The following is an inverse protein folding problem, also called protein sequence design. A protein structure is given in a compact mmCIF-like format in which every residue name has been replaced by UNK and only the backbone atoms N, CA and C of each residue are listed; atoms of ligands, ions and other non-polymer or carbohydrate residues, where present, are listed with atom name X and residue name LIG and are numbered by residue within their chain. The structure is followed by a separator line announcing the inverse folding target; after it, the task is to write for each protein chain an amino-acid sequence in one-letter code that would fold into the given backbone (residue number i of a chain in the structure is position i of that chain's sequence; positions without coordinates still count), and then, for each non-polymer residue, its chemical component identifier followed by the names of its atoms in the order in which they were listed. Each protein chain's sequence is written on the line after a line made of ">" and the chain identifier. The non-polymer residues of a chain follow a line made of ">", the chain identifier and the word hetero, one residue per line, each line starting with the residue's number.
data_IF_142674367031
#
_entry.id   IF_142674367031
#
_cell.length_a   1.000
_cell.length_b   1.000
_cell.length_c   1.000
_cell.angle_alpha   90.00
_cell.angle_beta   90.00
_cell.angle_gamma   90.00
#
_symmetry.space_group_name_H-M   'P 1'
#
loop_
_entity.id
_entity.type
_entity.pdbx_description
1 polymer ?
#
# COMPACT_ATOMS: atom_id res chain seq x y z
N UNK A 1 -6.63 17.05 5.26
CA UNK A 1 -6.49 16.25 6.89
C UNK A 1 -5.12 15.66 5.95
N UNK A 2 -4.43 15.50 6.72
CA UNK A 2 -3.01 14.68 6.10
C UNK A 2 -2.45 13.81 7.54
N UNK A 3 -2.78 12.24 6.81
CA UNK A 3 -2.17 11.41 8.02
C UNK A 3 -0.17 10.88 7.49
N UNK A 4 0.41 11.14 8.02
CA UNK A 4 1.73 10.88 8.04
C UNK A 4 2.15 9.94 9.21
N UNK A 5 2.19 8.61 8.24
CA UNK A 5 2.95 7.88 8.82
C UNK A 5 4.06 7.46 10.05
N UNK A 6 4.23 6.65 10.98
CA UNK A 6 5.49 6.99 11.90
C UNK A 6 6.50 5.62 11.88
N UNK A 7 5.96 4.32 10.75
CA UNK A 7 6.77 3.09 11.40
C UNK A 7 7.01 2.64 9.83
N UNK A 8 7.88 2.90 9.31
CA UNK A 8 8.37 2.18 7.84
C UNK A 8 8.96 1.04 8.20
N UNK A 9 8.36 -0.37 8.15
CA UNK A 9 9.22 -1.99 8.20
C UNK A 9 9.51 -2.10 6.66
N UNK A 10 10.74 -1.44 6.14
CA UNK A 10 10.91 -1.71 4.80
C UNK A 10 12.08 -2.83 4.75
N UNK A 11 11.28 -4.01 4.06
CA UNK A 11 12.71 -4.86 3.89
C UNK A 11 13.43 -5.20 2.17
N UNK A 12 12.31 -4.61 1.54
CA UNK A 12 12.39 -3.99 0.01
C UNK A 12 12.63 -2.73 -0.62
N UNK A 13 13.43 -2.32 -1.45
CA UNK A 13 13.44 -0.97 -2.31
C UNK A 13 11.84 -0.70 -3.14
N UNK A 14 11.25 -0.16 -3.35
CA UNK A 14 9.81 0.09 -3.73
C UNK A 14 9.90 1.43 -5.20
N UNK A 15 10.37 -0.41 -5.77
CA UNK A 15 10.85 0.32 -7.31
C UNK A 15 9.37 0.92 -8.13
N UNK A 16 8.43 -0.17 -7.90
CA UNK A 16 7.07 0.21 -8.47
C UNK A 16 6.31 2.15 -8.40
N UNK A 17 6.56 1.99 -6.93
CA UNK A 17 5.79 3.11 -6.54
C UNK A 17 6.67 4.33 -6.90
N UNK A 18 8.32 4.49 -6.71
CA UNK A 18 8.85 5.36 -7.33
C UNK A 18 8.85 5.59 -8.84
N UNK A 19 8.33 4.46 -9.58
CA UNK A 19 8.49 5.06 -11.13
C UNK A 19 6.84 5.10 -11.21
N UNK A 20 5.84 4.92 -10.49
CA UNK A 20 4.77 5.57 -10.73
C UNK A 20 4.54 7.08 -10.41
N UNK A 21 5.34 7.23 -9.30
CA UNK A 21 5.20 8.85 -8.68
C UNK A 21 5.88 9.70 -9.84
N UNK A 22 7.17 8.84 -10.42
CA UNK A 22 8.03 10.04 -11.29
C UNK A 22 7.08 9.60 -12.96
N UNK A 23 6.26 8.64 -13.02
CA UNK A 23 5.33 8.61 -14.66
C UNK A 23 4.48 9.69 -14.33
N UNK A 24 3.82 9.60 -13.28
CA UNK A 24 2.43 10.60 -12.96
C UNK A 24 2.65 11.97 -12.61
N UNK A 25 4.35 12.17 -12.10
CA UNK A 25 4.85 13.50 -12.43
C UNK A 25 5.00 14.27 -13.82
N UNK A 26 5.62 12.87 -14.70
CA UNK A 26 6.09 13.27 -16.70
C UNK A 26 4.43 13.41 -16.87
N UNK A 27 3.50 13.28 -16.46
CA UNK A 27 2.32 12.47 -16.55
C UNK A 27 1.35 14.31 -17.21
N UNK A 28 2.15 14.50 -15.88
CA UNK A 28 1.44 15.82 -15.53
C UNK A 28 1.85 17.49 -16.59
N UNK A 29 3.08 17.04 -17.26
CA UNK A 29 3.31 17.58 -18.22
C UNK A 29 2.97 17.09 -19.82
N UNK A 30 2.04 16.33 -19.86
CA UNK A 30 1.77 15.64 -21.10
C UNK A 30 0.37 16.45 -20.84
N UNK A 31 -0.09 16.29 -20.08
CA UNK A 31 -1.29 16.87 -20.32
C UNK A 31 -2.17 18.18 -20.96
N UNK A 32 -2.28 18.19 -22.28
CA UNK A 32 -3.12 19.28 -22.73
C UNK A 32 -4.38 19.25 -22.61
N UNK A 33 -5.26 19.73 -22.43
CA UNK A 33 -6.47 19.87 -22.34
C UNK A 33 -7.79 18.96 -22.38
N UNK A 34 -7.11 18.32 -21.16
CA UNK A 34 -7.82 17.18 -20.67
C UNK A 34 -8.16 15.93 -20.98
N UNK A 35 -7.19 15.85 -22.76
CA UNK A 35 -7.57 14.49 -23.54
C UNK A 35 -7.22 13.49 -23.18
N UNK A 36 -7.20 13.26 -21.98
CA UNK A 36 -6.68 11.75 -21.09
C UNK A 36 -7.77 11.29 -20.03
N UNK A 37 -8.69 12.57 -19.85
CA UNK A 37 -9.55 12.66 -19.04
C UNK A 37 -10.97 11.66 -19.58
N UNK A 38 -11.36 10.95 -18.27
CA UNK A 38 -12.59 9.92 -18.25
C UNK A 38 -13.66 10.94 -18.47
N UNK A 39 -14.79 10.37 -19.59
CA UNK A 39 -15.78 11.55 -19.20
C UNK A 39 -16.86 10.15 -19.60
N UNK A 40 -18.05 9.74 -18.67
CA UNK A 40 -18.71 8.94 -18.59
C UNK A 40 -19.75 9.08 -19.72
N UNK A 41 -19.86 10.27 -20.00
CA UNK A 41 -20.99 10.47 -21.28
C UNK A 41 -20.66 10.52 -22.54
N UNK A 42 -19.00 10.92 -22.87
CA UNK A 42 -18.28 10.90 -23.76
C UNK A 42 -17.67 9.75 -24.24
N UNK A 43 -17.05 8.51 -23.31
CA UNK A 43 -16.49 7.35 -23.82
C UNK A 43 -15.91 6.44 -22.89
N UNK A 44 -16.12 4.74 -23.07
CA UNK A 44 -15.96 3.74 -22.32
C UNK A 44 -14.71 3.17 -22.97
N UNK A 45 -13.59 3.42 -22.96
CA UNK A 45 -12.29 3.48 -24.03
C UNK A 45 -11.10 3.44 -23.42
N UNK A 46 -9.97 4.01 -24.04
CA UNK A 46 -8.70 4.35 -23.36
C UNK A 46 -8.43 5.10 -21.75
N UNK A 47 -9.32 6.24 -22.13
CA UNK A 47 -9.42 7.23 -20.82
C UNK A 47 -10.11 6.13 -19.47
N UNK A 48 -10.44 5.30 -19.37
CA UNK A 48 -11.12 4.35 -18.61
C UNK A 48 -9.76 3.67 -17.64
N UNK A 49 -8.54 3.26 -18.51
CA UNK A 49 -7.41 2.70 -18.14
C UNK A 49 -6.20 3.87 -18.03
N UNK A 50 -6.57 4.88 -18.75
CA UNK A 50 -4.99 6.09 -19.03
C UNK A 50 -5.45 6.86 -17.52
N UNK A 51 -6.54 7.73 -17.19
CA UNK A 51 -7.18 8.71 -16.55
C UNK A 51 -6.76 9.08 -14.82
N UNK A 52 -5.91 7.78 -14.62
CA UNK A 52 -5.49 8.00 -13.19
C UNK A 52 -4.35 7.79 -12.93
N UNK A 53 -3.30 7.81 -14.20
CA UNK A 53 -2.33 8.37 -14.05
C UNK A 53 -2.08 9.95 -14.30
N UNK A 54 -3.16 10.68 -14.48
CA UNK A 54 -3.08 11.87 -14.42
C UNK A 54 -3.76 12.46 -13.27
N UNK A 55 -3.50 13.82 -13.34
CA UNK A 55 -3.65 14.69 -11.97
C UNK A 55 -4.33 15.77 -12.09
N UNK A 56 -5.52 16.23 -11.57
CA UNK A 56 -5.95 17.68 -12.12
C UNK A 56 -5.13 18.90 -11.77
N UNK A 57 -4.19 18.90 -10.59
CA UNK A 57 -3.07 19.63 -10.60
C UNK A 57 -2.17 19.38 -9.91
N UNK A 58 -0.99 20.45 -9.72
CA UNK A 58 0.47 20.08 -9.23
C UNK A 58 0.06 19.96 -7.55
N UNK A 59 -1.06 20.25 -7.12
CA UNK A 59 -1.34 20.07 -5.61
C UNK A 59 -1.88 19.03 -5.29
N UNK A 60 -2.97 18.24 -6.07
CA UNK A 60 -3.24 16.72 -5.77
C UNK A 60 -2.24 16.21 -6.37
N UNK A 61 -1.78 16.19 -6.99
CA UNK A 61 -0.25 15.35 -7.65
C UNK A 61 0.76 15.23 -6.48
N UNK A 62 0.80 16.20 -5.41
CA UNK A 62 1.91 16.22 -4.81
C UNK A 62 1.45 15.04 -3.42
N UNK A 63 -0.20 15.66 -3.30
CA UNK A 63 -0.59 14.98 -2.12
C UNK A 63 -0.84 13.81 -2.52
N UNK A 64 -1.01 13.02 -3.89
CA UNK A 64 -1.09 11.83 -3.77
C UNK A 64 0.54 11.11 -3.71
N UNK A 65 1.52 11.91 -4.34
CA UNK A 65 2.55 11.07 -4.14
C UNK A 65 3.27 11.00 -2.94
N UNK A 66 2.88 12.11 -2.31
CA UNK A 66 3.38 12.01 -0.81
C UNK A 66 2.59 10.90 0.17
N UNK A 67 0.99 10.10 0.13
CA UNK A 67 0.34 9.21 0.04
C UNK A 67 0.64 7.91 -0.43
N UNK A 68 1.00 7.99 -1.82
CA UNK A 68 2.20 6.61 -2.02
C UNK A 68 3.13 6.49 -1.79
N UNK A 69 4.32 7.26 -1.42
CA UNK A 69 5.23 6.95 -1.11
C UNK A 69 4.83 6.26 0.51
N UNK A 70 4.41 6.69 0.95
CA UNK A 70 4.59 6.78 2.23
C UNK A 70 3.47 5.44 3.12
N UNK A 71 2.39 5.08 2.26
CA UNK A 71 1.64 4.16 1.95
C UNK A 71 1.85 3.12 1.62
N UNK A 72 2.00 3.24 0.40
CA UNK A 72 2.14 2.40 -1.18
C UNK A 72 3.52 1.96 -1.10
N UNK A 73 4.40 2.01 -0.29
CA UNK A 73 5.92 1.68 -0.32
C UNK A 73 5.94 0.42 0.26
N UNK A 74 5.21 0.51 1.52
CA UNK A 74 5.00 -0.61 2.89
C UNK A 74 3.76 -2.00 1.97
N UNK A 75 2.52 -1.44 1.13
CA UNK A 75 2.09 -2.20 0.38
C UNK A 75 2.59 -3.19 -0.59
N UNK A 76 4.11 -1.55 -1.63
CA UNK A 76 4.71 -3.33 -2.41
C UNK A 76 5.48 -4.02 -1.83
N UNK A 77 6.23 -4.24 -0.46
CA UNK A 77 7.03 -4.68 -0.34
C UNK A 77 6.24 -6.06 0.44
N UNK A 78 4.77 -5.88 0.79
CA UNK A 78 4.27 -7.40 1.15
C UNK A 78 3.36 -7.61 -0.09
N UNK A 79 3.29 -7.37 -0.82
CA UNK A 79 2.45 -8.04 -2.32
C UNK A 79 3.37 -8.65 -2.76
N UNK A 80 4.38 -7.39 -3.32
CA UNK A 80 5.81 -7.61 -4.28
C UNK A 80 5.61 -6.59 -5.40
N UNK A 81 6.17 -6.45 -6.27
CA UNK A 81 6.28 -5.13 -6.96
C UNK A 81 5.16 -5.62 -8.74
N UNK A 82 5.41 -6.65 -8.65
CA UNK A 82 4.27 -7.41 -9.67
C UNK A 82 3.30 -7.04 -9.80
N UNK A 83 2.50 -7.94 -8.00
CA UNK A 83 0.94 -7.43 -7.83
C UNK A 83 0.60 -6.01 -7.61
N UNK A 84 1.70 -5.21 -6.71
CA UNK A 84 1.49 -3.93 -6.74
C UNK A 84 1.10 -3.00 -7.62
N UNK A 85 1.96 -3.61 -8.76
CA UNK A 85 1.10 -3.00 -10.47
C UNK A 85 0.04 -3.27 -10.71
N UNK A 86 -0.45 -4.46 -10.76
CA UNK A 86 -2.05 -4.79 -10.76
C UNK A 86 -2.56 -4.47 -10.17
N UNK A 87 -2.76 -4.01 -8.78
CA UNK A 87 -2.97 -3.65 -8.02
C UNK A 87 -3.40 -2.35 -8.25
N UNK A 88 -2.30 -1.47 -8.46
CA UNK A 88 -2.73 0.29 -9.26
C UNK A 88 -3.80 0.05 -10.75
N UNK A 89 -3.76 -0.91 -11.18
CA UNK A 89 -4.53 -0.50 -12.37
C UNK A 89 -5.98 -1.25 -11.90
N UNK A 90 -6.22 -2.07 -10.95
CA UNK A 90 -7.35 -2.79 -10.36
C UNK A 90 -8.02 -1.50 -9.95
N UNK A 91 -7.55 -1.02 -8.96
CA UNK A 91 -8.06 0.26 -8.04
C UNK A 91 -8.55 1.37 -8.46
N UNK A 92 -7.44 1.72 -10.20
CA UNK A 92 -7.91 3.08 -11.06
C UNK A 92 -9.05 2.66 -11.74
N UNK A 93 -9.34 1.43 -12.16
CA UNK A 93 -9.93 1.21 -13.19
C UNK A 93 -11.69 1.17 -12.12
N UNK A 94 -11.48 0.12 -10.98
CA UNK A 94 -12.53 0.22 -10.09
C UNK A 94 -12.84 1.69 -10.07
N UNK A 95 -12.40 3.41 -9.46
CA UNK A 95 -12.43 3.87 -9.60
C UNK A 95 -13.44 4.63 -10.25
N UNK A 96 -12.62 4.86 -11.68
CA UNK A 96 -13.42 5.20 -12.70
C UNK A 96 -14.89 4.13 -13.30
N UNK A 97 -14.72 2.80 -12.97
CA UNK A 97 -16.14 2.05 -12.89
C UNK A 97 -17.34 2.69 -11.57
N UNK A 98 -16.89 3.29 -10.50
CA UNK A 98 -17.46 3.27 -9.34
C UNK A 98 -18.10 4.47 -9.84
N UNK A 99 -17.13 5.50 -10.52
CA UNK A 99 -17.49 7.38 -10.66
C UNK A 99 -18.41 7.28 -12.00
N UNK A 100 -18.28 6.37 -13.20
CA UNK A 100 -19.66 5.89 -14.07
C UNK A 100 -20.66 5.32 -13.69
N UNK A 101 -20.63 4.30 -12.83
CA UNK A 101 -22.21 3.71 -12.25
C UNK A 101 -22.73 4.76 -11.53
N UNK A 102 -22.39 6.01 -10.58
CA UNK A 102 -23.27 6.58 -10.23
C UNK A 102 -23.22 8.14 -10.91
N UNK A 103 -22.85 8.78 -11.90
CA UNK A 103 -22.66 9.52 -12.62
C UNK A 103 -22.70 9.35 -14.30
N UNK A 104 -23.18 8.40 -14.90
CA UNK A 104 -23.61 7.36 -16.11
C UNK A 104 -24.05 8.92 -16.68
N UNK A 105 -24.44 9.92 -16.73
CA UNK A 105 -24.95 10.95 -17.51
C UNK A 105 -24.22 12.35 -17.55
N UNK A 106 -22.62 12.06 -16.80
CA UNK A 106 -21.60 13.17 -16.37
C UNK A 106 -21.30 13.70 -17.57
N UNK A 107 -20.71 15.03 -18.19
CA UNK A 107 -20.35 15.39 -18.90
C UNK A 107 -18.82 16.25 -18.23
N UNK A 108 -18.69 15.73 -17.06
CA UNK A 108 -17.49 16.37 -16.10
C UNK A 108 -16.38 15.55 -16.35
N UNK A 109 -15.20 15.53 -17.11
CA UNK A 109 -13.91 15.10 -17.03
C UNK A 109 -13.43 14.77 -16.00
N UNK A 110 -13.18 13.41 -15.48
CA UNK A 110 -12.09 12.61 -14.02
C UNK A 110 -10.87 12.54 -14.44
N UNK A 111 -10.19 13.10 -13.95
CA UNK A 111 -8.37 12.42 -13.64
C UNK A 111 -8.00 12.55 -12.30
N UNK A 112 -7.43 11.57 -11.92
CA UNK A 112 -7.31 11.41 -10.41
C UNK A 112 -6.47 10.63 -10.35
N UNK A 113 -5.24 9.94 -9.12
CA UNK A 113 -4.49 8.99 -8.82
C UNK A 113 -5.29 8.69 -7.31
N UNK A 114 -6.27 9.69 -7.14
CA UNK A 114 -7.18 9.74 -5.16
C UNK A 114 -7.55 8.43 -4.96
N UNK A 115 -8.35 8.07 -5.95
CA UNK A 115 -8.46 6.90 -5.95
C UNK A 115 -8.15 5.34 -5.77
N UNK A 116 -7.13 5.20 -6.85
CA UNK A 116 -6.04 3.91 -6.45
C UNK A 116 -5.54 4.46 -5.30
N UNK A 117 -4.93 5.34 -4.74
CA UNK A 117 -4.56 5.68 -3.18
C UNK A 117 -5.24 4.89 -2.09
N UNK A 118 -6.45 5.78 -2.60
CA UNK A 118 -7.72 5.38 -1.35
C UNK A 118 -7.90 3.69 -1.31
N UNK A 119 -7.79 3.08 -2.50
CA UNK A 119 -7.51 1.49 -2.55
C UNK A 119 -6.24 0.76 -1.58
N UNK A 120 -4.92 1.42 -1.69
CA UNK A 120 -4.34 1.05 -1.06
C UNK A 120 -4.27 1.30 0.73
N UNK A 121 -4.54 2.57 1.08
CA UNK A 121 -5.59 3.27 2.08
C UNK A 121 -6.00 1.99 3.30
N UNK A 122 -7.00 1.63 2.04
CA UNK A 122 -7.67 0.28 2.50
C UNK A 122 -7.13 -0.67 2.92
N UNK A 123 -6.31 -1.17 1.94
CA UNK A 123 -5.22 -2.51 2.16
C UNK A 123 -4.45 -2.67 3.50
N UNK A 124 -3.98 -0.60 3.41
CA UNK A 124 -3.19 -0.86 4.67
C UNK A 124 -3.67 -0.33 5.95
N UNK A 125 -4.77 0.00 6.03
CA UNK A 125 -5.93 -0.16 7.15
C UNK A 125 -6.30 -1.65 7.89
N UNK A 126 -6.13 -2.43 6.98
CA UNK A 126 -5.70 -4.12 7.25
C UNK A 126 -4.45 -4.62 7.71
N UNK A 127 -3.84 -4.58 6.94
CA UNK A 127 -2.07 -4.93 7.22
C UNK A 127 -1.46 -4.47 8.40
N UNK A 128 -1.60 -2.95 8.34
CA UNK A 128 -0.81 -2.40 9.59
C UNK A 128 -1.75 -1.83 10.55
N UNK A 129 -2.66 -2.77 11.24
CA UNK A 129 -3.27 -1.83 12.12
C UNK A 129 -2.91 -1.57 13.58
N UNK A 130 -1.74 -1.92 14.00
CA UNK A 130 -1.04 -1.21 15.20
C UNK A 130 -0.10 0.15 14.62
N UNK A 131 0.19 0.18 13.66
CA UNK A 131 1.34 1.02 13.13
C UNK A 131 0.54 2.65 13.73
N UNK A 132 1.53 3.27 14.52
CA UNK A 132 1.31 4.89 14.66
C UNK A 132 1.32 5.57 13.53
N UNK A 133 0.41 6.82 13.36
CA UNK A 133 0.45 7.90 12.67
C UNK A 133 0.30 9.46 13.29
N UNK A 134 1.03 10.19 12.44
CA UNK A 134 0.27 11.73 12.93
C UNK A 134 -0.30 11.98 12.02
N UNK A 135 -1.64 12.91 12.71
CA UNK A 135 -2.42 13.66 12.03
C UNK A 135 -2.11 15.26 11.90
N UNK A 136 -2.47 15.54 10.96
CA UNK A 136 -2.19 16.78 10.83
C UNK A 136 -3.39 17.53 9.92
N UNK A 137 -4.45 18.58 10.91
CA UNK A 137 -5.62 19.42 10.38
C UNK A 137 -5.01 20.59 10.48
N UNK A 138 -4.94 21.61 9.28
CA UNK A 138 -4.47 22.66 9.60
C UNK A 138 -2.67 22.78 10.48
N UNK A 139 -3.27 23.56 11.04
CA UNK A 139 -1.96 24.26 12.22
C UNK A 139 -1.78 22.99 13.40
N UNK A 140 -2.41 22.26 13.63
CA UNK A 140 -3.00 21.06 14.51
C UNK A 140 -2.27 19.67 14.24
N UNK A 141 -1.54 19.21 14.84
CA UNK A 141 -0.74 17.97 14.94
C UNK A 141 -1.11 16.78 15.70
N UNK A 142 -1.45 16.46 15.83
CA UNK A 142 -1.94 15.10 16.90
C UNK A 142 -0.68 13.84 16.28
N UNK A 143 0.23 13.73 17.23
CA UNK A 143 1.13 12.69 17.52
C UNK A 143 0.59 11.42 18.18
N UNK A 144 1.22 9.95 17.49
CA UNK A 144 1.16 8.77 18.04
C UNK A 144 -0.67 8.35 18.00
N UNK A 145 -1.60 8.79 17.18
CA UNK A 145 -2.68 8.26 16.98
C UNK A 145 -2.94 6.69 16.12
N UNK A 146 -3.33 5.94 16.63
CA UNK A 146 -3.62 4.67 15.89
C UNK A 146 -4.22 4.46 14.69
N UNK A 147 -3.25 4.05 13.33
CA UNK A 147 -3.11 4.27 12.15
C UNK A 147 -4.93 4.03 11.99
N UNK A 148 -5.52 2.68 12.53
CA UNK A 148 -6.79 2.62 12.51
C UNK A 148 -8.14 3.57 12.57
N UNK A 149 -7.65 4.67 13.26
CA UNK A 149 -8.66 5.44 13.85
C UNK A 149 -8.35 6.61 13.00
N UNK A 150 -7.17 7.20 12.42
CA UNK A 150 -6.61 8.32 11.25
C UNK A 150 -7.35 8.24 10.50
N UNK A 151 -7.29 6.66 9.98
CA UNK A 151 -8.10 6.25 7.99
C UNK A 151 -9.28 6.11 8.38
N UNK A 152 -9.78 6.12 9.34
CA UNK A 152 -11.03 5.64 9.75
C UNK A 152 -11.67 7.37 10.01
N UNK A 153 -10.99 8.29 10.26
CA UNK A 153 -11.60 9.82 10.54
C UNK A 153 -11.33 10.05 8.78
N UNK A 154 -10.40 9.49 7.66
CA UNK A 154 -10.07 9.95 6.96
C UNK A 154 -11.22 9.68 5.65
N UNK A 155 -11.75 8.22 5.90
CA UNK A 155 -12.90 8.08 5.52
C UNK A 155 -13.82 8.60 5.67
N UNK A 156 -14.68 8.60 6.71
CA UNK A 156 -15.67 9.27 6.97
C UNK A 156 -15.97 10.84 6.19
N UNK A 157 -14.47 11.12 6.50
CA UNK A 157 -14.42 12.48 5.94
C UNK A 157 -14.78 12.37 4.56
N UNK A 158 -14.41 11.59 3.24
CA UNK A 158 -14.64 11.32 2.23
C UNK A 158 -16.18 10.89 1.80
N UNK A 159 -16.98 10.51 3.25
CA UNK A 159 -18.57 10.13 2.79
C UNK A 159 -18.85 11.36 3.62
N UNK A 160 -18.43 11.71 3.89
CA UNK A 160 -19.08 13.19 4.18
C UNK A 160 -18.92 14.23 3.03
N UNK A 161 -18.10 14.31 2.24
CA UNK A 161 -17.81 15.07 0.97
C UNK A 161 -18.26 14.74 0.05
N UNK A 162 -18.99 13.28 -0.05
CA UNK A 162 -19.44 12.70 -0.53
C UNK A 162 -20.94 12.75 -1.15
N UNK A 163 -21.56 12.84 0.76
CA UNK A 163 -22.72 14.03 1.23
C UNK A 163 -23.35 14.88 0.81
N UNK A 164 -22.13 15.63 0.51
CA UNK A 164 -22.16 17.15 0.09
C UNK A 164 -22.16 17.66 -1.46
N UNK A 165 -21.61 16.52 -2.03
CA UNK A 165 -21.53 16.60 -3.44
C UNK A 165 -22.83 15.86 -3.89
N UNK A 166 -23.60 15.40 -3.31
CA UNK A 166 -25.08 15.50 -3.51
C UNK A 166 -26.31 16.28 -3.53
N UNK A 167 -25.84 16.89 -2.80
CA UNK A 167 -26.12 18.28 -2.79
C UNK A 167 -25.88 20.00 -3.20
N UNK A 168 -24.76 19.40 -4.17
CA UNK A 168 -24.00 20.42 -4.45
C UNK A 168 -23.75 20.15 -6.15
N UNK A 169 -23.80 21.21 -7.42
CA UNK A 169 -23.19 21.05 -8.69
C UNK A 169 -21.78 20.40 -8.38
N UNK A 170 -21.04 20.68 -7.15
CA UNK A 170 -19.56 19.68 -7.47
C UNK A 170 -19.13 18.95 -8.11
N UNK A 171 -18.78 17.59 -8.87
CA UNK A 171 -18.52 16.49 -9.09
C UNK A 171 -17.42 16.32 -8.58
N UNK A 172 -16.94 15.24 -7.89
CA UNK A 172 -15.62 14.47 -7.65
C UNK A 172 -15.64 13.21 -7.61
N UNK A 173 -14.66 12.47 -7.09
CA UNK A 173 -14.33 10.98 -7.21
C UNK A 173 -14.72 10.52 -5.87
N UNK A 174 -15.17 11.12 -4.89
CA UNK A 174 -15.80 10.74 -3.63
C UNK A 174 -16.23 9.38 -3.16
N UNK A 175 -17.51 9.09 -4.13
CA UNK A 175 -17.81 7.79 -3.74
C UNK A 175 -16.86 6.84 -4.25
N UNK A 176 -16.09 6.90 -5.25
CA UNK A 176 -14.89 6.13 -5.75
C UNK A 176 -13.88 5.99 -5.08
N UNK A 177 -13.49 7.10 -4.26
CA UNK A 177 -12.85 6.82 -3.38
C UNK A 177 -13.00 5.64 -1.81
N UNK A 178 -14.50 5.89 -1.39
CA UNK A 178 -14.99 5.18 -0.30
C UNK A 178 -15.14 4.12 -0.80
N UNK A 179 -15.80 3.68 -2.03
CA UNK A 179 -15.83 2.17 -2.52
C UNK A 179 -14.67 1.35 -2.66
N UNK A 180 -14.00 2.11 -3.25
CA UNK A 180 -12.30 1.39 -3.41
C UNK A 180 -11.31 1.63 -2.30
N UNK A 181 -11.79 2.18 -1.25
CA UNK A 181 -11.34 1.63 0.20
C UNK A 181 -11.75 0.47 0.59
N UNK A 182 -13.23 0.61 0.52
CA UNK A 182 -13.62 -0.25 1.34
C UNK A 182 -13.53 -1.92 0.36
N UNK A 183 -13.28 -2.22 -0.75
CA UNK A 183 -12.80 -2.98 -1.75
C UNK A 183 -11.13 -3.06 -1.69
N UNK A 184 -10.39 -2.07 -1.04
CA UNK A 184 -9.54 -2.98 -0.51
C UNK A 184 -9.35 -3.29 0.57
N UNK A 185 -10.08 -3.04 2.14
CA UNK A 185 -10.08 -4.05 2.92
C UNK A 185 -10.50 -5.15 2.78
N UNK A 186 -11.40 -5.13 1.65
CA UNK A 186 -11.60 -7.07 1.30
C UNK A 186 -10.58 -7.33 0.25
N UNK A 187 -10.26 -7.20 -0.43
CA UNK A 187 -9.18 -7.81 -0.89
C UNK A 187 -8.00 -8.27 0.42
N UNK A 188 -7.68 -6.84 0.85
CA UNK A 188 -6.72 -7.53 1.94
C UNK A 188 -6.93 -8.43 2.74
N UNK A 189 -8.20 -8.10 3.91
CA UNK A 189 -8.62 -9.16 4.40
C UNK A 189 -8.93 -10.72 3.96
N UNK A 190 -8.47 -10.95 2.27
CA UNK A 190 -8.46 -12.14 1.63
C UNK A 190 -7.22 -12.48 1.17
N UNK A 191 -6.14 -11.27 1.25
CA UNK A 191 -4.87 -11.91 1.28
C UNK A 191 -4.18 -12.38 2.87
N UNK A 192 -5.17 -11.80 3.86
CA UNK A 192 -4.59 -12.62 5.55
C UNK A 192 -4.76 -13.92 5.43
N UNK A 193 -6.16 -13.92 5.30
CA UNK A 193 -6.97 -15.77 5.25
C UNK A 193 -6.24 -16.32 4.61
N UNK A 194 -6.10 -15.83 3.13
CA UNK A 194 -4.63 -17.10 2.35
C UNK A 194 -3.74 -17.90 3.03
N UNK A 195 -3.12 -16.84 4.10
CA UNK A 195 -1.92 -16.93 4.81
C UNK A 195 -0.84 -16.27 4.22
N UNK A 196 -0.97 -15.22 3.09
CA UNK A 196 0.04 -14.91 2.08
C UNK A 196 0.98 -13.94 3.07
N UNK A 197 0.85 -13.68 4.20
CA UNK A 197 1.78 -12.38 5.30
C UNK A 197 2.49 -13.56 5.68
N UNK A 198 2.16 -14.65 6.20
CA UNK A 198 2.94 -15.89 7.05
C UNK A 198 3.84 -16.06 6.11
N UNK A 199 3.17 -16.42 4.50
CA UNK A 199 4.55 -17.04 3.96
C UNK A 199 5.46 -15.87 3.36
N UNK A 200 5.42 -15.01 3.10
CA UNK A 200 6.16 -13.66 3.04
C UNK A 200 7.04 -13.74 4.21
N UNK A 201 5.99 -13.36 5.38
CA UNK A 201 7.41 -13.58 6.44
C UNK A 201 8.56 -14.54 6.78
N UNK A 202 7.89 -16.12 6.58
CA UNK A 202 8.93 -17.36 6.69
C UNK A 202 9.72 -17.06 5.42
N UNK A 203 9.48 -16.60 4.36
CA UNK A 203 10.32 -16.24 3.29
C UNK A 203 11.50 -15.28 3.56
N UNK A 204 10.99 -14.38 3.82
CA UNK A 204 12.05 -12.92 4.26
C UNK A 204 13.31 -13.70 5.54
N UNK A 205 12.56 -14.29 6.44
CA UNK A 205 13.40 -14.96 7.74
C UNK A 205 14.31 -15.75 7.00
N UNK A 206 13.83 -16.91 5.87
CA UNK A 206 15.08 -17.91 5.16
C UNK A 206 16.05 -16.37 4.60
N UNK A 207 15.80 -15.59 3.88
CA UNK A 207 16.81 -15.02 2.91
C UNK A 207 17.58 -13.68 3.84
N UNK A 208 17.23 -13.48 4.99
CA UNK A 208 17.64 -12.51 6.57
C UNK A 208 18.40 -13.51 7.33
N UNK A 209 18.36 -15.04 7.31
CA UNK A 209 19.10 -16.11 7.59
C UNK A 209 20.45 -16.10 7.01
N UNK A 210 21.17 -15.83 5.76
CA UNK A 210 21.87 -15.69 4.86
C UNK A 210 22.89 -15.19 5.96
N UNK A 211 24.36 -15.75 6.28
CA UNK A 211 25.43 -15.77 6.41
C UNK A 211 25.53 -14.68 8.60
N UNK A 212 24.50 -15.91 8.96
CA UNK A 212 24.72 -16.00 10.85
C UNK A 212 25.97 -17.85 10.65
N UNK A 213 26.81 -17.24 11.20
CA UNK A 213 27.49 -18.06 11.78
C UNK A 213 27.02 -18.50 13.19
N UNK A 214 27.02 -19.97 13.58
CA UNK A 214 26.68 -20.88 15.07
C UNK A 214 27.76 -21.04 15.30
N UNK A 215 27.73 -21.25 16.73
CA UNK A 215 29.28 -21.73 17.30
C UNK A 215 28.16 -23.16 17.95
N UNK A 216 28.54 -23.90 17.78
CA UNK A 216 28.55 -25.51 18.05
C UNK A 216 28.53 -25.09 19.93
N UNK A 217 27.77 -25.44 20.51
CA UNK A 217 27.49 -25.86 22.32
C UNK A 217 28.97 -26.33 22.73
N UNK A 218 29.37 -27.58 22.13
CA UNK A 218 30.09 -28.63 22.85
C UNK A 218 31.63 -28.13 21.92
N UNK A 219 32.00 -27.90 21.28
CA UNK A 219 33.00 -27.45 20.51
C UNK A 219 33.33 -26.22 20.08
N UNK A 220 32.41 -25.45 20.36
CA UNK A 220 32.88 -23.38 20.01
C UNK A 220 32.93 -23.90 18.08
N UNK A 221 32.66 -24.92 17.62
CA UNK A 221 33.30 -24.70 16.74
C UNK A 221 32.10 -23.89 15.17
N UNK A 222 32.87 -22.97 14.51
CA UNK A 222 31.45 -21.73 13.37
C UNK A 222 31.24 -22.54 12.71
N UNK A 223 29.58 -22.92 12.58
CA UNK A 223 29.33 -23.62 11.72
C UNK A 223 27.82 -22.61 10.60
N UNK A 224 27.92 -22.30 9.42
CA UNK A 224 27.27 -21.69 8.63
C UNK A 224 25.53 -22.47 9.19
N UNK A 225 24.87 -21.62 9.50
CA UNK A 225 23.43 -21.93 9.69
C UNK A 225 22.68 -21.18 8.64
N UNK A 226 22.39 -21.88 7.13
CA UNK A 226 20.81 -21.85 6.22
C UNK A 226 19.55 -21.38 6.90
N UNK A 227 19.32 -21.90 8.45
CA UNK A 227 17.73 -22.06 8.40
C UNK A 227 18.42 -22.24 10.17
N UNK A 228 16.93 -21.76 10.91
CA UNK A 228 16.76 -22.16 12.58
C UNK A 228 16.99 -23.55 12.12
N UNK A 229 16.83 -24.37 13.37
CA UNK A 229 15.99 -25.51 13.72
C UNK A 229 17.74 -26.49 14.30
N UNK A 230 17.74 -28.21 13.66
CA UNK A 230 18.46 -28.44 14.15
C UNK A 230 19.72 -28.51 13.57
N UNK A 231 20.83 -28.28 14.09
CA UNK A 231 22.34 -28.40 13.21
C UNK A 231 22.92 -29.35 14.00
N UNK A 232 23.44 -30.12 12.93
CA UNK A 232 24.68 -31.27 13.29
C UNK A 232 25.97 -30.37 13.19
N UNK A 233 26.99 -30.63 14.49
CA UNK A 233 28.28 -30.32 14.18
C UNK A 233 29.27 -31.52 13.59
N UNK A 234 29.73 -31.47 12.49
CA UNK A 234 30.79 -32.50 11.98
C UNK A 234 31.99 -32.93 12.80
N UNK A 235 32.65 -31.80 13.36
CA UNK A 235 33.52 -31.93 14.17
C UNK A 235 33.65 -32.66 15.56
N UNK A 236 32.43 -32.38 16.50
CA UNK A 236 32.02 -32.99 17.32
C UNK A 236 31.13 -34.12 17.64
N UNK A 237 30.51 -34.05 16.50
CA UNK A 237 29.29 -35.24 16.05
C UNK A 237 27.66 -34.77 17.21
N UNK A 238 27.88 -33.54 17.68
CA UNK A 238 26.91 -33.26 18.54
C UNK A 238 25.27 -32.82 17.43
N UNK A 239 24.59 -33.28 17.86
CA UNK A 239 23.23 -32.77 17.27
C UNK A 239 22.50 -31.53 18.12
N UNK A 240 22.14 -30.29 18.08
CA UNK A 240 22.38 -29.20 18.59
C UNK A 240 20.77 -28.39 18.23
N UNK A 241 19.78 -27.91 18.74
CA UNK A 241 18.93 -26.91 18.23
C UNK A 241 19.05 -25.43 18.56
N UNK A 242 19.02 -24.78 17.65
CA UNK A 242 19.55 -23.30 17.34
C UNK A 242 18.06 -22.64 17.26
N UNK A 243 17.19 -22.15 18.42
CA UNK A 243 16.27 -21.58 18.56
C UNK A 243 16.42 -20.02 18.06
N UNK A 244 15.43 -19.34 18.14
CA UNK A 244 14.70 -17.85 17.16
C UNK A 244 15.79 -16.57 18.38
N UNK A 245 15.23 -16.97 19.64
CA UNK A 245 16.12 -16.19 20.60
C UNK A 245 17.76 -16.34 20.78
N UNK A 246 18.38 -17.44 19.92
CA UNK A 246 19.82 -17.39 20.16
C UNK A 246 20.33 -18.72 21.27
N UNK A 247 19.24 -19.04 21.53
CA UNK A 247 19.23 -20.47 22.91
C UNK A 247 19.65 -21.55 22.26
N UNK A 248 20.96 -22.23 23.00
CA UNK A 248 21.43 -23.60 22.03
C UNK A 248 20.67 -24.39 23.33
N UNK A 249 20.10 -25.36 22.27
CA UNK A 249 19.29 -26.42 22.90
C UNK A 249 20.19 -28.13 23.19
N UNK A 250 21.43 -28.61 23.44
CA UNK A 250 21.47 -29.59 23.55
C UNK A 250 20.19 -30.66 23.62
N UNK A 251 20.22 -31.30 22.70
CA UNK A 251 18.90 -32.49 23.40
C UNK A 251 19.43 -33.99 24.58
#
# INVERSE_FOLDING_TARGET
>A
MFVFEKANQKFRFPIITFCLIVITLCTQFLETNNTYAFTPKKEFGLSLFSSFFFNSSFVEWTTNAIYLYMFADNIEDVVGPLNFFFLFLFFGILTNLTYYLFHMNSIIPVVGTSGVVSGFLGMYFVFFPKVKSTMVFEKIAFKDVPIYFSLSIWILIQGYLYIVELHSDIRSTYVGQVVVFLFGMILANGFVRLKYLDRLEHNLRLTTFQNKTVLCPSCNHPIPAKKYGRIHCHVCQTNFFFDRKGKKFLP
#
